data_IF_786486067873
#
_entry.id   IF_786486067873
#
_cell.length_a   1.000
_cell.length_b   1.000
_cell.length_c   1.000
_cell.angle_alpha   90.00
_cell.angle_beta   90.00
_cell.angle_gamma   90.00
#
_symmetry.space_group_name_H-M   'P 1'
#
loop_
_entity.id
_entity.type
_entity.pdbx_description
1 polymer ?
#
# COMPACT_ATOMS: atom_id res chain seq x y z
N UNK A 1 -28.32 1.44 -21.06
CA UNK A 1 -27.26 -0.28 -20.41
C UNK A 1 -26.09 0.30 -19.78
N UNK A 2 -26.71 -0.50 -18.29
CA UNK A 2 -25.49 0.30 -17.38
C UNK A 2 -24.36 -0.98 -17.70
N UNK A 3 -23.36 -0.39 -17.67
CA UNK A 3 -22.08 -0.85 -18.20
C UNK A 3 -21.57 -1.44 -16.73
N UNK A 4 -22.18 -3.26 -15.92
CA UNK A 4 -21.68 -3.76 -15.04
C UNK A 4 -20.02 -3.79 -15.26
N UNK A 5 -19.03 -3.29 -14.47
CA UNK A 5 -17.93 -3.23 -14.41
C UNK A 5 -17.32 -4.74 -14.50
N UNK A 6 -17.53 -5.45 -15.33
CA UNK A 6 -17.65 -6.94 -15.31
C UNK A 6 -16.81 -7.87 -14.08
N UNK A 7 -15.44 -7.06 -13.58
CA UNK A 7 -15.08 -7.65 -12.35
C UNK A 7 -14.40 -6.07 -11.54
N UNK A 8 -15.28 -6.29 -10.13
CA UNK A 8 -14.83 -5.61 -8.95
C UNK A 8 -13.49 -6.14 -8.65
N UNK A 9 -12.50 -5.21 -8.43
CA UNK A 9 -10.74 -5.51 -7.73
C UNK A 9 -11.10 -6.52 -6.72
N UNK A 10 -10.81 -7.54 -6.67
CA UNK A 10 -9.92 -8.25 -5.84
C UNK A 10 -8.81 -7.91 -4.18
N UNK A 11 -9.33 -7.60 -3.63
CA UNK A 11 -7.66 -7.87 -3.10
C UNK A 11 -7.27 -8.64 -1.51
N UNK A 12 -6.16 -9.30 -1.77
CA UNK A 12 -5.42 -9.99 -0.28
C UNK A 12 -4.46 -9.41 0.32
N UNK A 13 -4.73 -9.93 1.59
CA UNK A 13 -4.06 -9.35 2.64
C UNK A 13 -2.61 -10.18 3.30
N UNK A 14 -1.07 -9.73 3.18
CA UNK A 14 -0.43 -10.83 3.38
C UNK A 14 0.52 -10.06 4.30
N UNK A 15 0.80 -11.10 5.48
CA UNK A 15 1.61 -11.37 6.62
C UNK A 15 2.63 -11.99 6.46
N UNK A 16 4.06 -11.00 6.44
CA UNK A 16 5.26 -11.17 6.72
C UNK A 16 5.63 -10.98 7.99
N UNK A 17 6.66 -12.03 9.09
CA UNK A 17 7.46 -11.48 9.97
C UNK A 17 8.49 -10.92 9.40
N UNK A 18 9.27 -10.04 10.04
CA UNK A 18 10.08 -8.99 9.48
C UNK A 18 11.24 -8.99 10.37
N UNK A 19 10.93 -9.09 11.79
CA UNK A 19 11.62 -9.00 13.29
C UNK A 19 11.32 -10.02 14.46
N UNK A 20 11.90 -9.74 15.74
CA UNK A 20 11.63 -10.57 16.76
C UNK A 20 10.23 -10.34 17.07
N UNK A 21 9.88 -9.24 17.24
CA UNK A 21 8.10 -9.13 17.40
C UNK A 21 7.45 -8.09 15.74
N UNK A 22 8.23 -7.60 15.11
CA UNK A 22 7.62 -6.52 14.34
C UNK A 22 7.55 -7.82 13.36
N UNK A 23 6.15 -7.54 12.68
CA UNK A 23 5.59 -8.01 11.16
C UNK A 23 4.82 -6.81 10.13
N UNK A 24 5.53 -7.00 9.23
CA UNK A 24 5.28 -6.62 8.02
C UNK A 24 3.42 -7.17 7.57
N UNK A 25 3.02 -5.91 7.18
CA UNK A 25 1.56 -6.50 6.16
C UNK A 25 1.56 -5.78 4.94
N UNK A 26 0.72 -6.08 4.07
CA UNK A 26 0.93 -5.66 3.06
C UNK A 26 -0.99 -6.41 2.35
N UNK A 27 -1.36 -4.76 1.45
CA UNK A 27 -2.78 -5.53 0.94
C UNK A 27 -2.85 -5.03 -0.59
N UNK A 28 -2.99 -6.10 -1.33
CA UNK A 28 -2.53 -6.27 -2.88
C UNK A 28 -3.68 -6.28 -3.67
N UNK A 29 -3.64 -5.91 -4.88
CA UNK A 29 -4.69 -6.84 -5.46
C UNK A 29 -4.54 -7.92 -6.30
N UNK A 30 -5.10 -8.80 -6.58
CA UNK A 30 -5.03 -10.25 -6.93
C UNK A 30 -4.00 -9.91 -8.50
N UNK A 31 -3.66 -9.05 -9.31
CA UNK A 31 -2.98 -8.63 -10.02
C UNK A 31 -1.35 -8.64 -9.28
N UNK A 32 -1.11 -8.26 -8.00
CA UNK A 32 -0.11 -8.54 -7.59
C UNK A 32 0.31 -6.53 -7.59
N UNK A 33 -0.77 -6.12 -7.55
CA UNK A 33 -0.37 -4.39 -7.17
C UNK A 33 -0.18 -4.15 -6.23
N UNK A 34 0.76 -3.55 -5.00
CA UNK A 34 0.83 -2.88 -4.26
C UNK A 34 -0.09 -1.67 -3.72
N UNK A 35 -1.67 -2.18 -2.73
CA UNK A 35 -2.20 -1.23 -2.65
C UNK A 35 -1.95 -0.47 -1.32
N UNK A 36 -1.89 -0.86 -0.08
CA UNK A 36 -1.23 -0.66 1.36
C UNK A 36 -0.01 -1.22 2.02
N UNK A 37 0.54 -0.91 2.75
CA UNK A 37 1.47 -1.55 3.39
C UNK A 37 1.87 -1.03 4.73
N UNK A 38 2.33 -1.53 6.04
CA UNK A 38 2.68 -1.24 6.90
C UNK A 38 3.23 -2.45 7.91
N UNK A 39 3.96 -1.63 9.34
CA UNK A 39 4.72 -2.91 10.09
C UNK A 39 4.27 -2.51 11.28
N UNK A 40 3.93 -3.49 12.50
CA UNK A 40 3.33 -3.80 13.47
C UNK A 40 3.66 -4.84 14.21
N UNK A 41 3.56 -4.45 15.38
CA UNK A 41 4.10 -5.47 16.75
C UNK A 41 3.34 -6.34 17.39
N UNK A 42 3.42 -7.77 16.12
CA UNK A 42 2.77 -9.26 16.69
C UNK A 42 1.85 -8.96 15.50
N UNK A 43 1.85 -11.24 15.42
CA UNK A 43 0.50 -11.04 14.24
C UNK A 43 -0.49 -10.64 13.95
N UNK A 44 -1.29 -10.56 15.43
CA UNK A 44 -2.47 -9.94 15.63
C UNK A 44 -2.52 -8.54 15.62
N UNK A 45 -2.30 -7.78 15.47
CA UNK A 45 -1.81 -6.17 15.57
C UNK A 45 -2.08 -5.87 13.74
N UNK A 46 -0.57 -6.77 13.38
CA UNK A 46 -0.59 -6.60 11.91
C UNK A 46 -1.86 -7.08 11.02
N UNK A 47 -2.47 -8.11 11.48
CA UNK A 47 -4.02 -8.33 10.61
C UNK A 47 -4.80 -7.62 10.85
N UNK A 48 -5.15 -6.85 12.10
CA UNK A 48 -5.32 -5.97 12.46
C UNK A 48 -5.84 -4.64 11.93
N UNK A 49 -4.37 -4.36 11.49
CA UNK A 49 -4.32 -3.05 10.99
C UNK A 49 -4.24 -3.21 9.25
N UNK A 50 -4.01 -4.27 8.78
CA UNK A 50 -3.85 -4.87 7.17
C UNK A 50 -5.75 -4.79 7.10
N UNK A 51 -6.66 -5.00 8.25
CA UNK A 51 -8.12 -5.50 7.62
C UNK A 51 -8.93 -4.37 8.10
N UNK A 52 -8.36 -3.25 8.84
CA UNK A 52 -8.87 -2.03 8.83
C UNK A 52 -7.96 -0.90 7.71
N UNK A 53 -6.98 -1.15 7.44
CA UNK A 53 -6.62 -0.54 5.97
C UNK A 53 -7.74 -0.90 4.78
N UNK A 54 -7.79 -2.01 4.43
CA UNK A 54 -8.68 -2.58 3.62
C UNK A 54 -10.13 -1.45 3.50
N UNK A 55 -10.27 -1.98 4.92
CA UNK A 55 -11.89 -1.75 5.05
C UNK A 55 -12.60 0.06 4.97
N UNK A 56 -10.91 0.64 5.04
CA UNK A 56 -11.07 2.54 5.19
C UNK A 56 -11.05 2.36 3.54
N UNK A 57 -9.93 1.54 2.72
CA UNK A 57 -10.26 1.81 1.16
C UNK A 57 -11.12 1.71 0.65
N UNK A 58 -11.90 0.44 1.38
CA UNK A 58 -13.21 -0.26 0.44
C UNK A 58 -14.22 1.23 0.51
N UNK A 59 -14.15 1.98 1.82
CA UNK A 59 -15.43 2.84 2.30
C UNK A 59 -14.94 3.77 1.71
N UNK A 60 -13.68 4.63 0.75
CA UNK A 60 -13.56 5.47 0.79
C UNK A 60 -13.67 6.23 -1.05
N UNK A 61 -13.86 5.00 -1.53
CA UNK A 61 -14.86 4.26 -2.90
C UNK A 61 -13.48 4.76 -4.16
N UNK A 62 -12.44 4.76 -4.28
CA UNK A 62 -11.53 4.46 -4.58
C UNK A 62 -10.69 3.30 -5.84
N UNK A 63 -12.00 2.51 -5.51
CA UNK A 63 -11.74 0.97 -6.47
C UNK A 63 -12.32 1.07 -7.81
N UNK A 64 -13.08 2.17 -8.09
CA UNK A 64 -14.07 2.06 -9.49
C UNK A 64 -13.26 2.42 -10.03
N UNK A 65 -12.61 1.38 -11.51
CA UNK A 65 -11.79 1.52 -12.27
C UNK A 65 -12.00 3.45 -13.33
N UNK A 66 -11.23 3.75 -12.83
CA UNK A 66 -11.07 5.19 -13.50
C UNK A 66 -10.85 4.76 -15.42
N UNK A 67 -11.91 4.95 -15.87
CA UNK A 67 -12.52 4.19 -17.16
C UNK A 67 -10.74 4.90 -18.11
N UNK A 68 -9.90 4.03 -18.43
CA UNK A 68 -8.90 4.43 -18.75
C UNK A 68 -8.21 5.71 -18.05
N UNK A 69 -7.64 5.95 -16.98
CA UNK A 69 -6.96 6.72 -16.58
C UNK A 69 -5.82 6.83 -17.92
N UNK A 70 -5.67 7.94 -19.34
CA UNK A 70 -4.79 7.88 -19.44
C UNK A 70 -3.94 8.05 -19.31
N UNK A 71 -2.69 7.48 -20.09
CA UNK A 71 -1.46 7.70 -19.55
C UNK A 71 -0.66 9.45 -19.81
N UNK A 72 -1.41 10.21 -19.50
CA UNK A 72 -0.89 11.47 -18.50
C UNK A 72 -0.64 11.90 -17.42
N UNK A 73 0.19 11.10 -16.94
CA UNK A 73 1.06 11.98 -15.92
C UNK A 73 2.70 11.69 -16.15
N UNK A 74 3.17 11.50 -16.77
CA UNK A 74 4.83 11.27 -16.55
C UNK A 74 4.70 12.44 -17.24
N UNK A 75 5.13 13.26 -16.68
CA UNK A 75 6.18 14.58 -16.31
C UNK A 75 6.06 15.85 -15.19
N UNK A 76 7.31 15.68 -14.90
CA UNK A 76 7.67 16.67 -13.64
C UNK A 76 6.68 16.62 -12.64
N UNK A 77 7.70 15.96 -11.92
CA UNK A 77 8.47 16.65 -10.82
C UNK A 77 9.47 15.95 -10.27
N UNK A 78 10.96 16.06 -10.27
CA UNK A 78 11.77 15.73 -9.81
C UNK A 78 12.02 16.43 -8.47
N UNK A 79 11.17 16.08 -7.52
CA UNK A 79 12.17 16.66 -6.02
C UNK A 79 13.11 15.33 -5.97
N UNK A 80 14.37 16.04 -5.40
CA UNK A 80 15.83 15.65 -5.62
C UNK A 80 15.34 14.40 -4.32
N UNK A 81 16.01 13.30 -4.46
CA UNK A 81 16.19 12.48 -3.20
C UNK A 81 16.55 13.36 -1.83
N UNK A 82 15.81 12.99 -1.09
CA UNK A 82 16.32 13.18 0.57
C UNK A 82 16.83 12.08 0.76
N UNK A 83 18.68 12.32 0.41
CA UNK A 83 19.77 11.47 0.58
C UNK A 83 19.67 10.98 2.24
N UNK A 84 19.22 9.86 2.48
CA UNK A 84 19.47 9.15 3.76
C UNK A 84 21.04 9.21 4.41
N UNK A 85 21.14 10.43 4.76
CA UNK A 85 22.52 10.78 5.37
C UNK A 85 23.02 9.47 6.61
N UNK A 86 23.98 8.40 6.45
CA UNK A 86 24.34 7.65 7.40
C UNK A 86 24.89 8.36 8.98
N UNK A 87 24.43 8.31 9.96
CA UNK A 87 24.54 7.90 11.03
C UNK A 87 26.27 7.69 11.29
N UNK A 88 27.18 8.59 11.35
CA UNK A 88 28.24 8.43 12.40
C UNK A 88 28.59 9.79 12.25
N UNK A 89 29.86 10.26 13.29
CA UNK A 89 31.11 11.35 13.71
C UNK A 89 30.28 12.64 13.53
N UNK A 90 29.54 13.10 14.83
CA UNK A 90 29.94 14.54 15.62
C UNK A 90 30.14 14.42 17.00
N UNK A 91 31.36 13.38 17.82
CA UNK A 91 31.90 14.26 19.18
C UNK A 91 32.93 14.59 18.81
N UNK A 92 33.60 15.73 19.24
CA UNK A 92 34.80 16.24 19.49
C UNK A 92 35.78 15.33 20.35
#
# INVERSE_FOLDING_TARGET
MIDMPEHLPTFEVFLKKCGRRTWRWRVCTTEGRLVMHGFENGRPAAKYAADRALFMMLLAAPYRPAGRASATARSSLATPASRWLPRHKMRE
#
